data_IF_501852798615
#
_entry.id   IF_501852798615
#
_cell.length_a   1.000
_cell.length_b   1.000
_cell.length_c   1.000
_cell.angle_alpha   90.00
_cell.angle_beta   90.00
_cell.angle_gamma   90.00
#
_symmetry.space_group_name_H-M   'P 1'
#
loop_
_entity.id
_entity.type
_entity.pdbx_description
1 polymer ?
#
# COMPACT_ATOMS: atom_id res chain seq x y z
N UNK A 1 -10.22 -46.74 33.57
CA UNK A 1 -8.97 -47.01 32.26
C UNK A 1 -7.96 -45.91 33.00
N UNK A 2 -6.80 -46.63 33.48
CA UNK A 2 -5.32 -46.00 33.45
C UNK A 2 -5.28 -45.48 31.82
N UNK A 3 -4.88 -43.85 31.75
CA UNK A 3 -3.65 -43.93 30.75
C UNK A 3 -3.16 -42.62 31.44
N UNK A 4 -2.34 -43.69 31.93
CA UNK A 4 -0.77 -42.86 32.41
C UNK A 4 0.16 -42.29 31.15
N UNK A 5 -0.19 -41.14 30.76
CA UNK A 5 0.78 -40.67 30.00
C UNK A 5 1.83 -38.94 30.73
N UNK A 6 2.59 -39.37 31.50
CA UNK A 6 3.75 -38.51 31.93
C UNK A 6 4.01 -37.88 30.60
N UNK A 7 3.84 -36.54 30.35
CA UNK A 7 4.48 -36.16 29.46
C UNK A 7 5.43 -35.21 30.19
N UNK A 8 6.36 -35.18 30.33
CA UNK A 8 8.10 -34.49 30.58
C UNK A 8 7.45 -33.28 30.55
N UNK A 9 7.86 -32.28 30.65
CA UNK A 9 7.95 -30.81 30.63
C UNK A 9 8.83 -30.40 29.00
N UNK A 10 9.93 -31.45 29.25
CA UNK A 10 10.81 -31.20 27.91
C UNK A 10 10.60 -32.01 26.38
N UNK A 11 9.51 -32.09 26.24
CA UNK A 11 8.58 -32.61 24.39
C UNK A 11 7.95 -31.68 24.13
N UNK A 12 7.35 -30.30 24.67
CA UNK A 12 6.44 -28.94 24.42
C UNK A 12 7.40 -28.41 23.17
N UNK A 13 8.97 -27.98 22.92
CA UNK A 13 9.40 -26.91 22.46
C UNK A 13 9.52 -27.14 20.62
N UNK A 14 9.47 -28.52 20.02
CA UNK A 14 9.48 -28.94 18.81
C UNK A 14 8.38 -29.32 18.27
N UNK A 15 7.18 -29.17 18.58
CA UNK A 15 6.05 -29.59 18.39
C UNK A 15 5.40 -28.46 16.66
N UNK A 16 5.71 -28.79 15.40
CA UNK A 16 5.55 -27.95 14.34
C UNK A 16 4.17 -28.18 13.72
N UNK A 17 3.47 -27.03 13.72
CA UNK A 17 1.97 -26.67 13.25
C UNK A 17 2.91 -26.02 11.69
N UNK A 18 1.59 -26.66 10.77
CA UNK A 18 0.98 -26.04 9.07
C UNK A 18 0.67 -24.37 9.21
N UNK A 19 1.75 -23.75 8.75
CA UNK A 19 0.85 -22.15 8.14
C UNK A 19 -0.32 -21.81 8.18
N UNK A 20 -0.93 -21.16 8.36
CA UNK A 20 -2.41 -20.58 8.14
C UNK A 20 -2.85 -20.31 6.61
N UNK A 21 -1.63 -20.49 5.92
CA UNK A 21 -2.18 -19.58 4.45
C UNK A 21 -1.51 -21.56 3.79
N UNK A 22 -1.99 -22.76 4.43
CA UNK A 22 -1.61 -24.05 3.84
C UNK A 22 -2.89 -23.77 2.79
N UNK A 23 -4.13 -23.17 2.76
CA UNK A 23 -4.71 -23.50 1.23
C UNK A 23 -4.49 -22.85 0.63
N UNK A 24 -3.43 -21.96 0.58
CA UNK A 24 -2.88 -21.02 -0.72
C UNK A 24 -1.98 -21.86 -1.05
N UNK A 25 -1.55 -22.77 -0.52
CA UNK A 25 0.01 -23.57 -1.33
C UNK A 25 0.90 -23.87 -0.13
N UNK A 26 1.00 -22.60 1.01
CA UNK A 26 2.62 -22.95 1.94
C UNK A 26 2.69 -24.43 2.77
N UNK A 27 3.22 -24.74 2.39
CA UNK A 27 3.70 -26.45 2.67
C UNK A 27 4.96 -26.53 4.25
N UNK A 28 5.02 -24.89 4.74
CA UNK A 28 5.58 -24.88 5.62
C UNK A 28 4.73 -25.23 7.24
N UNK A 29 6.06 -26.03 7.38
CA UNK A 29 5.00 -26.57 9.07
C UNK A 29 6.89 -25.78 10.21
N UNK A 30 5.89 -24.90 10.91
CA UNK A 30 7.17 -24.35 11.82
C UNK A 30 6.42 -24.46 13.76
N UNK A 31 7.93 -24.37 14.32
CA UNK A 31 7.02 -24.50 15.75
C UNK A 31 6.22 -22.76 15.76
N UNK A 32 5.98 -23.29 16.87
CA UNK A 32 4.75 -21.76 17.77
C UNK A 32 6.14 -20.53 17.60
N UNK A 33 6.69 -20.36 17.97
CA UNK A 33 7.60 -19.20 18.00
C UNK A 33 8.00 -18.17 16.44
N UNK A 34 8.15 -19.37 15.40
CA UNK A 34 8.65 -18.97 14.35
C UNK A 34 7.17 -18.82 13.53
N UNK A 35 6.05 -19.48 13.56
CA UNK A 35 4.93 -19.39 12.77
C UNK A 35 4.41 -18.08 12.82
N UNK A 36 4.35 -17.03 13.65
CA UNK A 36 3.78 -15.47 13.45
C UNK A 36 4.45 -14.74 12.12
N UNK A 37 5.82 -14.61 12.48
CA UNK A 37 6.82 -14.29 11.96
C UNK A 37 6.67 -15.14 10.67
N UNK A 38 6.76 -16.58 10.32
CA UNK A 38 6.58 -16.70 8.76
C UNK A 38 5.36 -16.42 8.36
N UNK A 39 4.23 -16.38 9.03
CA UNK A 39 2.84 -15.96 8.24
C UNK A 39 2.82 -14.59 7.69
N UNK A 40 2.83 -13.89 8.90
CA UNK A 40 2.81 -12.11 8.48
C UNK A 40 3.86 -11.84 6.77
N UNK A 41 5.21 -12.68 7.17
CA UNK A 41 6.15 -12.73 5.71
C UNK A 41 5.58 -13.82 4.46
N UNK A 42 4.44 -14.29 4.92
CA UNK A 42 4.43 -15.62 3.66
C UNK A 42 3.93 -15.52 2.41
N UNK A 43 4.45 -15.87 1.44
CA UNK A 43 4.35 -15.63 -0.31
C UNK A 43 3.36 -15.86 -0.18
N UNK A 44 2.56 -17.10 0.15
CA UNK A 44 0.93 -17.34 0.25
C UNK A 44 0.40 -17.09 0.63
N UNK A 45 0.48 -15.60 1.44
CA UNK A 45 -0.47 -15.02 1.58
C UNK A 45 -1.14 -14.22 0.88
N UNK A 46 -2.71 -14.47 1.03
CA UNK A 46 -3.94 -13.54 0.16
C UNK A 46 -3.35 -12.15 0.05
N UNK A 47 -3.70 -11.16 -0.47
CA UNK A 47 -3.31 -10.20 -0.86
C UNK A 47 -4.96 -9.41 -0.60
N UNK A 48 -4.91 -8.54 0.20
CA UNK A 48 -5.88 -7.37 0.77
C UNK A 48 -6.38 -7.04 -0.75
N UNK A 49 -7.40 -6.30 -0.47
CA UNK A 49 -7.72 -5.35 -1.20
C UNK A 49 -7.08 -3.88 -0.91
N UNK A 50 -6.23 -3.11 -2.25
CA UNK A 50 -4.89 -2.17 -1.85
C UNK A 50 -5.62 -0.87 -1.24
N UNK A 51 -7.36 -0.52 -2.10
CA UNK A 51 -7.78 0.94 -2.05
C UNK A 51 -7.97 0.78 -0.85
N UNK A 52 -7.57 2.21 -0.37
CA UNK A 52 -7.46 3.47 0.99
C UNK A 52 -9.04 3.28 1.55
N UNK A 53 -8.66 3.05 2.90
CA UNK A 53 -10.56 2.93 3.41
C UNK A 53 -11.05 1.69 3.49
N UNK A 54 -11.79 1.36 5.17
CA UNK A 54 -11.97 -0.15 5.74
C UNK A 54 -13.27 -0.76 5.41
N UNK A 55 -13.71 -0.38 4.17
CA UNK A 55 -14.93 -0.57 3.99
C UNK A 55 -15.11 -1.86 2.97
N UNK A 56 -13.60 -2.52 2.33
CA UNK A 56 -13.37 -3.39 1.42
C UNK A 56 -12.39 -4.89 2.03
N UNK A 57 -13.24 -5.78 1.64
CA UNK A 57 -12.74 -6.73 3.10
C UNK A 57 -12.25 -8.03 2.10
N UNK A 58 -12.01 -7.73 0.75
CA UNK A 58 -11.95 -8.45 -0.18
C UNK A 58 -10.23 -9.06 -0.29
N UNK A 59 -10.55 -10.34 -0.81
CA UNK A 59 -8.81 -11.00 0.23
C UNK A 59 -8.79 -11.83 -1.41
N UNK A 60 -7.64 -12.40 -2.26
CA UNK A 60 -7.21 -13.13 -3.31
C UNK A 60 -5.61 -13.67 -3.57
N UNK A 61 -5.42 -14.27 -4.47
CA UNK A 61 -4.64 -14.02 -5.50
C UNK A 61 -3.81 -12.98 -6.03
N UNK A 62 -2.80 -12.68 -6.19
CA UNK A 62 -2.21 -11.14 -6.93
C UNK A 62 -2.95 -11.14 -8.59
N UNK A 63 -3.24 -12.20 -9.50
CA UNK A 63 -3.88 -12.15 -10.42
C UNK A 63 -5.22 -11.87 -10.75
N UNK A 64 -5.77 -11.74 -9.81
CA UNK A 64 -7.23 -11.63 -8.87
C UNK A 64 -7.33 -10.01 -8.43
N UNK A 65 -6.57 -8.96 -8.14
CA UNK A 65 -6.45 -8.25 -7.66
C UNK A 65 -6.78 -6.68 -8.52
N UNK A 66 -6.08 -6.92 -10.04
CA UNK A 66 -6.94 -5.65 -10.65
C UNK A 66 -8.24 -6.32 -11.07
N UNK A 67 -8.22 -7.36 -11.16
CA UNK A 67 -10.02 -7.40 -11.98
C UNK A 67 -10.94 -6.92 -10.96
N UNK A 68 -10.48 -7.64 -9.49
CA UNK A 68 -11.31 -7.07 -8.44
C UNK A 68 -11.33 -5.20 -8.20
N UNK A 69 -10.58 -4.43 -8.59
CA UNK A 69 -10.49 -3.26 -8.88
C UNK A 69 -11.09 -2.58 -9.45
N UNK A 70 -11.25 -2.96 -10.80
CA UNK A 70 -12.49 -2.57 -12.06
C UNK A 70 -13.56 -3.36 -11.32
N UNK A 71 -13.74 -3.93 -10.92
CA UNK A 71 -15.28 -4.77 -10.76
C UNK A 71 -15.98 -4.00 -10.24
N UNK A 72 -15.25 -3.62 -8.31
CA UNK A 72 -15.63 -3.45 -7.06
C UNK A 72 -15.28 -1.92 -6.76
N UNK A 73 -13.94 -1.32 -7.07
CA UNK A 73 -14.03 0.16 -7.38
C UNK A 73 -14.14 0.45 -8.94
N UNK A 74 -15.64 0.75 -9.12
CA UNK A 74 -15.56 1.50 -10.82
C UNK A 74 -15.00 3.12 -10.75
N UNK A 75 -15.14 3.65 -9.53
CA UNK A 75 -14.85 4.86 -9.56
C UNK A 75 -13.12 5.59 -9.47
N UNK A 76 -12.43 4.32 -9.09
CA UNK A 76 -11.01 4.82 -9.81
C UNK A 76 -10.50 4.71 -11.22
N UNK A 77 -10.04 6.07 -11.43
CA UNK A 77 -10.19 6.08 -13.10
C UNK A 77 -8.64 5.59 -12.97
N UNK A 78 -8.09 4.79 -14.20
CA UNK A 78 -7.12 4.43 -14.93
C UNK A 78 -6.52 4.97 -16.02
N UNK A 79 -5.27 5.88 -15.86
CA UNK A 79 -4.49 6.13 -16.63
C UNK A 79 -3.30 5.62 -17.33
N UNK A 80 -2.99 5.83 -18.85
CA UNK A 80 -1.83 5.22 -19.17
C UNK A 80 -0.43 5.95 -19.11
N UNK A 81 0.30 5.66 -19.33
CA UNK A 81 1.61 6.02 -19.68
C UNK A 81 2.58 6.51 -18.10
N UNK A 82 3.85 6.16 -18.57
CA UNK A 82 4.91 6.62 -17.78
C UNK A 82 4.92 7.87 -17.00
N UNK A 83 4.13 9.06 -17.58
CA UNK A 83 3.99 10.36 -17.14
C UNK A 83 2.85 10.93 -17.07
N UNK A 84 2.11 10.76 -16.06
CA UNK A 84 1.08 11.56 -15.76
C UNK A 84 0.83 12.53 -14.86
N UNK A 85 -0.64 13.25 -15.06
CA UNK A 85 -0.67 14.23 -13.82
C UNK A 85 -1.79 13.45 -13.16
N UNK A 86 -1.65 13.28 -11.80
CA UNK A 86 -2.62 13.28 -10.80
C UNK A 86 -3.21 14.21 -9.95
N UNK A 87 -4.66 14.22 -10.57
CA UNK A 87 -5.25 15.15 -9.96
C UNK A 87 -5.98 14.85 -8.80
N UNK A 88 -6.21 15.87 -7.76
CA UNK A 88 -6.59 15.60 -6.52
C UNK A 88 -7.49 16.93 -6.42
N UNK A 89 -9.47 16.50 -6.31
CA UNK A 89 -10.04 17.92 -6.32
C UNK A 89 -10.30 18.11 -4.77
N UNK A 90 -10.80 19.43 -4.37
CA UNK A 90 -11.41 19.97 -3.65
C UNK A 90 -10.36 18.99 -2.27
N UNK A 91 -9.03 19.66 -2.32
CA UNK A 91 -8.31 19.19 -1.37
C UNK A 91 -8.47 20.03 0.27
N UNK A 92 -9.39 20.98 0.19
CA UNK A 92 -9.69 21.82 1.11
C UNK A 92 -11.03 20.73 2.03
N UNK A 93 -11.58 20.10 1.25
CA UNK A 93 -12.78 19.40 2.28
C UNK A 93 -12.30 18.93 3.88
N UNK A 94 -13.27 19.52 4.55
CA UNK A 94 -13.33 19.14 5.94
C UNK A 94 -12.88 17.23 6.43
N UNK A 95 -12.01 17.48 7.60
CA UNK A 95 -11.68 15.44 8.09
C UNK A 95 -10.47 14.54 6.94
N UNK A 96 -11.01 13.60 7.42
CA UNK A 96 -9.99 12.86 6.30
C UNK A 96 -10.42 12.67 5.22
N UNK A 97 -9.66 12.67 3.95
CA UNK A 97 -10.07 12.41 2.66
C UNK A 97 -8.82 11.49 2.03
N UNK A 98 -9.59 10.28 1.38
CA UNK A 98 -8.42 9.78 0.55
C UNK A 98 -8.58 9.79 -0.94
N UNK A 99 -7.57 10.30 -1.84
CA UNK A 99 -7.89 10.24 -3.49
C UNK A 99 -6.75 9.34 -4.12
N UNK A 100 -7.24 8.28 -4.91
CA UNK A 100 -6.78 6.99 -5.68
C UNK A 100 -7.10 7.23 -6.96
N UNK A 101 -5.64 6.77 -7.74
CA UNK A 101 -5.68 6.67 -9.12
C UNK A 101 -4.93 5.70 -9.54
N UNK A 102 -5.40 4.86 -10.58
CA UNK A 102 -4.39 4.03 -10.85
C UNK A 102 -3.51 4.37 -12.19
N UNK A 103 -2.14 4.16 -12.61
CA UNK A 103 -1.42 4.27 -13.49
C UNK A 103 -1.13 3.42 -14.09
N UNK A 104 -1.17 3.10 -15.01
CA UNK A 104 -0.45 1.95 -16.08
C UNK A 104 0.68 2.04 -17.05
N UNK A 105 1.90 1.59 -16.84
CA UNK A 105 3.20 1.88 -17.70
C UNK A 105 4.04 0.30 -17.70
N UNK A 106 4.73 0.11 -18.34
CA UNK A 106 5.74 -0.85 -18.03
C UNK A 106 4.69 -2.61 -17.87
N UNK A 107 3.53 -2.65 -18.69
CA UNK A 107 2.66 -3.94 -18.34
C UNK A 107 2.44 -4.27 -16.65
N UNK A 108 2.67 -3.05 -16.00
CA UNK A 108 2.43 -3.05 -14.06
C UNK A 108 1.61 -1.99 -14.22
N UNK A 109 0.85 -2.32 -13.00
CA UNK A 109 -0.13 -1.33 -12.36
C UNK A 109 0.29 -0.36 -11.28
N UNK A 110 0.39 0.34 -11.15
CA UNK A 110 0.51 1.39 -9.70
C UNK A 110 -0.85 2.37 -9.86
N UNK A 111 -0.77 1.87 -8.13
CA UNK A 111 -2.19 2.29 -7.02
C UNK A 111 -1.08 3.84 -6.83
N UNK A 112 -1.82 5.12 -6.87
CA UNK A 112 -1.30 6.40 -6.53
C UNK A 112 -2.73 6.88 -5.66
N UNK A 113 -2.06 6.79 -4.18
CA UNK A 113 -2.62 7.54 -3.16
C UNK A 113 -2.15 9.06 -2.63
N UNK A 114 -3.29 9.36 -2.33
CA UNK A 114 -3.15 10.87 -1.59
C UNK A 114 -4.12 10.51 -0.42
N UNK A 115 -3.51 10.24 0.71
CA UNK A 115 -3.85 10.44 2.09
C UNK A 115 -3.96 11.88 2.91
N UNK A 116 -5.24 12.13 3.05
CA UNK A 116 -5.61 13.85 4.32
C UNK A 116 -5.06 13.02 5.65
N UNK A 117 -4.89 13.81 6.48
CA UNK A 117 -4.79 12.97 8.18
C UNK A 117 -5.08 14.13 8.86
N UNK A 118 -5.89 13.92 10.13
CA UNK A 118 -6.22 15.00 10.60
C UNK A 118 -5.47 14.75 12.14
N UNK A 119 -4.39 15.50 12.62
CA UNK A 119 -3.61 15.56 13.69
C UNK A 119 -4.48 16.33 14.88
N UNK A 120 -4.26 15.79 16.41
CA UNK A 120 -5.02 15.64 17.53
C UNK A 120 -5.66 17.74 17.63
N UNK A 121 -4.22 18.29 17.10
CA UNK A 121 -4.29 19.69 17.38
C UNK A 121 -4.86 20.60 16.25
N UNK A 122 -5.32 19.64 15.30
CA UNK A 122 -6.07 20.37 14.01
C UNK A 122 -5.15 20.51 12.85
N UNK A 123 -4.14 19.96 13.08
CA UNK A 123 -3.13 20.41 11.76
C UNK A 123 -3.16 18.88 10.62
N UNK A 124 -3.75 19.34 9.30
CA UNK A 124 -3.99 18.42 8.66
C UNK A 124 -2.59 18.48 8.22
N UNK A 125 -2.14 17.08 7.69
CA UNK A 125 -0.85 16.57 6.53
C UNK A 125 -1.12 15.22 5.37
N UNK A 126 -0.68 15.95 4.20
CA UNK A 126 -1.26 15.02 3.01
C UNK A 126 -0.14 14.10 3.18
N UNK A 127 -0.14 12.97 3.13
CA UNK A 127 0.95 11.55 2.37
C UNK A 127 0.37 11.38 0.97
N UNK A 128 1.43 11.37 -0.02
CA UNK A 128 1.51 10.86 -1.27
C UNK A 128 2.29 9.72 -1.40
N UNK A 129 1.88 8.59 -1.64
CA UNK A 129 2.63 7.39 -2.19
C UNK A 129 1.83 6.67 -3.40
N UNK A 130 3.20 5.64 -4.13
CA UNK A 130 2.78 5.11 -5.02
C UNK A 130 3.25 3.39 -4.74
N UNK A 131 2.52 2.32 -5.30
CA UNK A 131 2.25 1.44 -4.67
C UNK A 131 1.82 0.51 -5.86
N UNK A 132 3.17 -0.65 -6.32
CA UNK A 132 3.02 -1.65 -7.19
C UNK A 132 2.10 -2.60 -7.13
N UNK A 133 1.13 -3.03 -7.59
CA UNK A 133 0.31 -4.33 -8.00
C UNK A 133 1.38 -5.47 -8.19
N UNK A 134 2.10 -5.79 -7.13
CA UNK A 134 2.64 -6.97 -7.28
C UNK A 134 3.84 -6.92 -6.35
N UNK A 135 4.56 -7.92 -6.30
CA UNK A 135 5.37 -8.39 -5.70
C UNK A 135 6.42 -7.17 -4.71
N UNK A 136 7.12 -7.62 -3.95
CA UNK A 136 8.36 -6.77 -3.40
C UNK A 136 9.40 -6.71 -4.15
N UNK A 137 9.64 -7.50 -4.70
CA UNK A 137 10.80 -8.03 -6.19
C UNK A 137 10.36 -7.26 -7.37
N UNK A 138 9.47 -7.34 -7.56
CA UNK A 138 9.10 -6.75 -8.82
C UNK A 138 9.13 -5.05 -8.37
N UNK A 139 8.98 -4.71 -7.47
CA UNK A 139 8.63 -3.27 -7.14
C UNK A 139 10.04 -2.54 -6.99
N UNK A 140 10.82 -3.58 -6.46
CA UNK A 140 12.50 -3.10 -6.81
C UNK A 140 13.43 -2.66 -7.97
N UNK A 141 12.56 -3.33 -9.25
CA UNK A 141 12.81 -2.71 -10.65
C UNK A 141 12.15 -1.58 -10.69
N UNK A 142 11.66 -0.77 -10.04
CA UNK A 142 11.27 0.67 -10.45
C UNK A 142 10.77 1.35 -9.40
N UNK A 143 11.28 3.33 -10.20
CA UNK A 143 11.41 4.04 -9.01
C UNK A 143 10.32 5.21 -9.81
N UNK A 144 9.34 5.80 -8.48
CA UNK A 144 8.43 7.08 -8.82
C UNK A 144 9.35 8.13 -8.38
N UNK A 145 8.05 9.14 -9.50
CA UNK A 145 8.93 10.66 -9.20
C UNK A 145 7.48 11.24 -8.62
N UNK A 146 7.48 12.23 -7.96
CA UNK A 146 5.83 12.89 -6.89
C UNK A 146 7.12 14.27 -7.37
N UNK A 147 5.77 15.20 -7.74
CA UNK A 147 6.20 16.53 -7.99
C UNK A 147 4.90 17.55 -7.92
N UNK A 148 4.63 18.32 -6.83
CA UNK A 148 3.95 19.30 -7.05
C UNK A 148 4.77 20.68 -7.83
N UNK A 149 4.05 21.27 -8.63
CA UNK A 149 4.71 22.42 -9.75
C UNK A 149 4.15 23.74 -8.88
N UNK A 150 4.69 24.49 -8.68
CA UNK A 150 3.58 26.11 -8.53
C UNK A 150 5.34 27.10 -8.80
N UNK A 151 3.81 28.15 -8.92
CA UNK A 151 4.88 29.50 -9.28
C UNK A 151 6.13 30.20 -8.85
N UNK A 152 7.49 29.63 -9.63
CA UNK A 152 8.30 29.73 -9.56
C UNK A 152 9.32 28.65 -8.14
N UNK A 153 8.14 27.54 -7.73
CA UNK A 153 8.99 26.95 -6.93
C UNK A 153 8.23 24.98 -7.50
N UNK A 154 9.11 24.23 -6.48
CA UNK A 154 8.95 23.12 -7.12
C UNK A 154 9.02 22.16 -5.78
N UNK A 155 8.23 20.98 -5.23
CA UNK A 155 8.44 20.08 -4.37
C UNK A 155 8.58 18.70 -5.12
N UNK A 156 9.55 18.00 -4.98
CA UNK A 156 9.79 16.85 -5.63
C UNK A 156 9.88 15.50 -4.33
N UNK A 157 9.68 14.43 -4.68
CA UNK A 157 10.27 13.18 -3.87
C UNK A 157 10.15 11.85 -4.80
N UNK A 158 11.19 10.84 -4.75
CA UNK A 158 11.39 10.46 -5.56
C UNK A 158 12.10 8.96 -4.88
N UNK A 159 11.13 7.95 -4.98
CA UNK A 159 11.47 6.72 -4.06
C UNK A 159 10.88 5.46 -4.97
N UNK A 160 11.25 4.17 -4.35
CA UNK A 160 10.72 3.06 -4.89
C UNK A 160 9.43 2.67 -4.66
N UNK A 161 8.60 1.92 -5.51
CA UNK A 161 7.55 1.98 -5.17
C UNK A 161 7.01 0.78 -3.62
N UNK A 162 5.70 1.33 -3.35
CA UNK A 162 5.51 -0.36 -2.42
C UNK A 162 4.85 -0.87 -2.75
N UNK A 163 5.13 -2.68 -2.20
CA UNK A 163 4.69 -3.59 -3.11
C UNK A 163 2.60 -3.61 -2.23
N UNK A 164 1.68 -3.84 -3.15
CA UNK A 164 0.38 -4.24 -2.32
C UNK A 164 0.53 -5.37 -1.31
N UNK A 165 1.20 -6.37 -0.64
CA UNK A 165 2.12 -7.00 0.23
C UNK A 165 2.08 -6.25 1.40
N UNK A 166 3.07 -4.73 1.31
CA UNK A 166 3.29 -4.66 2.62
C UNK A 166 2.31 -3.63 2.95
N UNK A 167 1.43 -3.10 1.81
CA UNK A 167 0.70 -1.64 2.21
C UNK A 167 1.08 0.01 1.89
N UNK A 168 0.33 0.58 2.66
CA UNK A 168 0.75 1.80 2.65
C UNK A 168 0.72 2.48 3.80
N UNK A 169 0.43 1.44 4.96
CA UNK A 169 0.12 2.07 6.13
C UNK A 169 1.35 2.53 7.24
N UNK A 170 2.72 1.29 6.87
CA UNK A 170 3.38 1.20 7.41
C UNK A 170 4.37 2.77 6.67
N UNK A 171 4.34 2.91 5.61
CA UNK A 171 5.02 4.10 5.24
C UNK A 171 4.40 5.39 5.44
N UNK A 172 3.35 5.24 5.69
CA UNK A 172 2.44 6.50 6.37
C UNK A 172 2.88 6.94 7.39
N UNK A 173 2.75 5.84 8.52
CA UNK A 173 2.70 5.67 10.04
C UNK A 173 4.55 6.65 10.11
N UNK A 174 5.74 6.01 9.17
CA UNK A 174 6.97 6.29 9.50
C UNK A 174 7.50 7.86 8.64
N UNK A 175 6.42 8.31 8.02
CA UNK A 175 6.67 9.39 6.98
C UNK A 175 7.68 8.94 5.87
N UNK A 176 7.52 7.71 5.48
CA UNK A 176 8.30 7.26 3.67
C UNK A 176 7.44 7.45 3.03
N UNK A 177 7.35 8.69 2.65
CA UNK A 177 6.59 9.49 1.45
C UNK A 177 6.68 10.50 1.34
N UNK A 178 5.89 11.09 -0.07
CA UNK A 178 5.99 13.06 0.13
C UNK A 178 4.88 12.95 0.86
N UNK A 179 5.54 13.70 1.96
CA UNK A 179 4.78 14.44 3.19
C UNK A 179 4.80 15.92 3.35
N UNK A 180 3.63 16.60 3.31
CA UNK A 180 3.53 18.07 2.72
C UNK A 180 2.46 18.06 4.29
N UNK A 181 2.05 19.74 4.50
CA UNK A 181 0.55 20.57 5.48
C UNK A 181 -0.38 20.72 4.42
N UNK A 182 -0.79 21.39 4.79
CA UNK A 182 -1.79 22.21 4.00
C UNK A 182 -1.03 23.93 3.58
N UNK A 183 -0.23 24.24 4.13
CA UNK A 183 0.10 25.50 3.85
C UNK A 183 1.18 25.42 2.83
N UNK A 184 1.79 24.35 2.88
CA UNK A 184 2.32 23.70 1.71
C UNK A 184 1.47 23.58 0.12
N UNK A 185 0.27 22.58 0.47
CA UNK A 185 -0.56 22.39 -0.56
C UNK A 185 -1.26 23.68 -0.87
N UNK A 186 -1.63 24.27 -0.11
CA UNK A 186 -2.25 25.88 -0.82
C UNK A 186 -1.22 26.78 -1.85
N UNK A 187 0.07 26.42 -1.44
CA UNK A 187 1.17 26.72 -2.77
C UNK A 187 1.11 26.29 -3.83
N UNK A 188 0.29 25.02 -4.47
CA UNK A 188 0.84 24.37 -4.98
C UNK A 188 -0.50 23.93 -6.00
N UNK A 189 -1.84 24.46 -4.92
CA UNK A 189 -3.14 24.04 -5.74
C UNK A 189 -3.47 24.94 -6.25
N UNK A 190 -4.07 24.77 -7.39
CA UNK A 190 -5.51 26.08 -8.39
C UNK A 190 -6.74 26.01 -8.34
N UNK A 191 -7.53 26.72 -7.71
CA UNK A 191 -8.64 26.91 -7.24
C UNK A 191 -9.33 25.77 -6.36
N UNK A 192 -8.13 25.27 -5.15
CA UNK A 192 -8.65 23.84 -4.61
C UNK A 192 -8.17 22.67 -5.08
N UNK A 193 -7.91 22.58 -5.70
CA UNK A 193 -7.48 20.95 -6.68
C UNK A 193 -5.43 21.12 -6.79
N UNK A 194 -5.56 20.18 -6.83
CA UNK A 194 -3.85 19.72 -6.46
C UNK A 194 -3.56 18.54 -7.28
N UNK A 195 -2.66 19.08 -8.95
CA UNK A 195 -2.03 18.07 -9.31
C UNK A 195 -0.79 17.82 -9.21
N UNK A 196 -0.67 16.64 -8.90
CA UNK A 196 0.84 16.03 -8.84
C UNK A 196 1.17 15.11 -10.03
N UNK A 197 2.67 15.70 -10.38
CA UNK A 197 3.41 14.91 -11.81
C UNK A 197 3.84 13.78 -11.11
N UNK A 198 3.51 12.59 -11.75
CA UNK A 198 4.17 11.33 -11.82
C UNK A 198 4.90 10.62 -12.79
N UNK A 199 5.70 10.45 -12.41
CA UNK A 199 6.81 9.83 -13.16
C UNK A 199 6.84 8.63 -12.82
N UNK A 200 6.89 7.48 -13.63
CA UNK A 200 7.70 6.09 -13.00
C UNK A 200 8.99 5.83 -14.14
N UNK A 201 9.49 5.32 -13.57
CA UNK A 201 11.01 4.86 -14.63
C UNK A 201 11.10 3.26 -13.87
N UNK A 202 11.98 2.57 -14.92
CA UNK A 202 12.51 1.38 -15.02
C UNK A 202 13.75 1.22 -14.09
N UNK A 203 14.35 0.64 -12.91
CA UNK A 203 15.46 0.87 -12.34
C UNK A 203 16.61 0.23 -12.81
#
# INVERSE_FOLDING_TARGET
MKLFVIFDVKVASNVKFPCKHSSYGCNASLIYTDKTEHEDACEFRPYLCPCPGASCKWQGALELVMPHLMMSHKSITTLQGEDIVFLATDINLPGAVDWVMMQSCFNQHFMLVLEKQEKFDGHQQFFAIVQLIGSRKEAENYAYRLELNGHRRRLTWEAMPRSIHEGVASAILNSDCLVFDTSIAQLFADNGNLGINVTISCV
#
